data_IF_866167805858
#
_entry.id   IF_866167805858
#
_cell.length_a   1.000
_cell.length_b   1.000
_cell.length_c   1.000
_cell.angle_alpha   90.00
_cell.angle_beta   90.00
_cell.angle_gamma   90.00
#
_symmetry.space_group_name_H-M   'P 1'
#
loop_
_entity.id
_entity.type
_entity.pdbx_description
1 polymer ?
#
# COMPACT_ATOMS: atom_id res chain seq x y z
N UNK A 1 24.62 7.83 -9.97
CA UNK A 1 22.96 7.33 -10.63
C UNK A 1 23.02 5.67 -10.22
N UNK A 2 21.82 5.98 -10.11
CA UNK A 2 21.42 5.10 -9.05
C UNK A 2 20.22 4.02 -8.93
N UNK A 3 20.26 3.13 -8.65
CA UNK A 3 19.11 2.39 -9.37
C UNK A 3 17.84 1.99 -7.91
N UNK A 4 16.64 1.71 -7.84
CA UNK A 4 15.77 1.05 -7.05
C UNK A 4 14.84 0.70 -7.74
N UNK A 5 14.21 -0.65 -7.00
CA UNK A 5 12.89 -1.65 -7.09
C UNK A 5 11.97 -1.86 -5.96
N UNK A 6 10.59 -1.42 -6.81
CA UNK A 6 9.66 -1.86 -5.95
C UNK A 6 9.58 -3.02 -6.53
N UNK A 7 9.36 -4.23 -5.53
CA UNK A 7 9.41 -5.83 -6.11
C UNK A 7 8.15 -5.81 -5.18
N UNK A 8 6.79 -6.31 -5.31
CA UNK A 8 5.62 -6.52 -4.93
C UNK A 8 5.24 -7.90 -5.26
N UNK A 9 3.85 -8.62 -4.83
CA UNK A 9 3.86 -9.65 -4.62
C UNK A 9 3.32 -10.34 -6.67
N UNK A 10 2.73 -9.18 -7.75
CA UNK A 10 2.68 -8.98 -8.93
C UNK A 10 3.60 -8.57 -9.64
N UNK A 11 4.17 -7.95 -9.13
CA UNK A 11 5.10 -6.69 -10.06
C UNK A 11 6.03 -6.08 -9.93
N UNK A 12 6.90 -6.15 -10.21
CA UNK A 12 8.69 -5.64 -10.49
C UNK A 12 8.56 -4.32 -11.57
N UNK A 13 9.28 -3.01 -10.64
CA UNK A 13 9.36 -2.00 -11.11
C UNK A 13 10.61 -1.44 -10.64
N UNK A 14 11.54 -0.77 -11.53
CA UNK A 14 12.55 -0.64 -11.41
C UNK A 14 12.99 0.74 -11.67
N UNK A 15 13.45 1.20 -11.31
CA UNK A 15 13.66 2.96 -11.67
C UNK A 15 14.78 2.88 -11.56
N UNK A 16 15.84 3.92 -12.56
CA UNK A 16 17.06 4.52 -12.32
C UNK A 16 16.91 6.29 -12.71
N UNK A 17 18.38 6.49 -11.27
CA UNK A 17 18.24 7.82 -11.14
C UNK A 17 19.24 8.08 -11.45
N UNK A 18 19.65 9.77 -12.00
CA UNK A 18 20.67 10.32 -11.92
C UNK A 18 21.93 10.80 -11.00
N UNK A 19 22.71 11.52 -10.61
CA UNK A 19 23.17 11.62 -9.74
C UNK A 19 22.78 12.80 -9.11
N UNK A 20 21.86 13.69 -9.19
CA UNK A 20 20.86 15.10 -8.15
C UNK A 20 20.21 14.41 -8.24
N UNK A 21 19.20 12.83 -8.16
CA UNK A 21 18.00 12.50 -7.51
C UNK A 21 17.06 12.68 -8.67
N UNK A 22 16.79 12.50 -10.26
CA UNK A 22 15.97 12.62 -11.40
C UNK A 22 16.09 11.25 -11.69
N UNK A 23 14.61 11.17 -12.05
CA UNK A 23 14.02 9.85 -12.13
C UNK A 23 14.31 10.10 -13.98
N UNK A 24 15.23 8.95 -14.49
CA UNK A 24 15.74 8.77 -15.53
C UNK A 24 14.91 7.76 -16.23
N UNK A 25 14.55 7.17 -15.97
CA UNK A 25 14.05 5.59 -16.46
C UNK A 25 12.96 4.77 -15.40
N UNK A 26 11.98 4.28 -16.17
CA UNK A 26 11.07 3.30 -15.40
C UNK A 26 11.07 1.91 -16.49
N UNK A 27 11.20 0.57 -15.63
CA UNK A 27 10.84 -0.62 -16.27
C UNK A 27 9.65 -1.04 -14.92
N UNK A 28 8.71 -1.75 -16.16
CA UNK A 28 7.46 -2.70 -15.12
C UNK A 28 7.96 -3.73 -15.77
N UNK A 29 7.66 -5.21 -15.13
CA UNK A 29 7.39 -6.37 -15.57
C UNK A 29 6.38 -6.94 -14.61
N UNK A 30 5.75 -8.05 -14.93
CA UNK A 30 4.61 -8.70 -14.36
C UNK A 30 5.47 -10.28 -13.37
N UNK A 31 6.40 -9.95 -12.96
CA UNK A 31 6.90 -10.80 -12.75
C UNK A 31 7.02 -10.13 -10.90
N UNK A 32 6.39 -10.30 -10.21
CA UNK A 32 6.18 -10.33 -8.79
C UNK A 32 6.84 -12.01 -7.89
N UNK A 33 7.08 -11.71 -6.94
CA UNK A 33 6.88 -12.89 -6.09
C UNK A 33 6.57 -14.03 -5.65
N UNK A 34 5.68 -13.86 -6.12
CA UNK A 34 4.39 -15.20 -5.95
C UNK A 34 4.32 -15.97 -7.21
N UNK A 35 5.55 -15.72 -8.35
CA UNK A 35 5.39 -16.46 -9.11
C UNK A 35 6.49 -17.98 -8.93
N UNK A 36 6.85 -17.63 -7.93
CA UNK A 36 7.80 -18.46 -7.10
C UNK A 36 7.57 -19.04 -5.66
N UNK A 37 5.95 -18.49 -5.30
CA UNK A 37 5.65 -19.18 -4.32
C UNK A 37 5.93 -20.94 -4.27
N UNK A 38 5.87 -20.81 -3.44
CA UNK A 38 6.31 -22.77 -2.74
C UNK A 38 7.69 -23.24 -3.38
N UNK A 39 8.54 -22.46 -4.04
CA UNK A 39 10.08 -22.94 -4.93
C UNK A 39 11.02 -23.08 -3.34
N UNK A 40 11.60 -23.47 -3.40
CA UNK A 40 12.94 -23.62 -2.36
C UNK A 40 13.47 -22.25 -1.98
N UNK A 41 14.25 -22.24 -1.39
CA UNK A 41 15.10 -21.20 -0.85
C UNK A 41 15.97 -20.36 -2.28
N UNK A 42 17.06 -21.88 -2.05
CA UNK A 42 17.96 -21.60 -2.90
C UNK A 42 17.32 -21.46 -5.05
N UNK A 43 16.18 -21.90 -5.17
CA UNK A 43 15.48 -21.55 -6.53
C UNK A 43 14.77 -20.20 -6.38
N UNK A 44 13.87 -19.63 -5.44
CA UNK A 44 13.77 -18.39 -5.35
C UNK A 44 15.27 -17.53 -5.80
N UNK A 45 15.96 -17.65 -4.64
CA UNK A 45 17.14 -16.77 -5.01
C UNK A 45 17.79 -16.64 -6.07
N UNK A 46 17.43 -17.77 -6.95
CA UNK A 46 17.89 -17.94 -8.56
C UNK A 46 16.95 -17.46 -9.29
N UNK A 47 15.93 -17.41 -8.68
CA UNK A 47 15.07 -17.01 -9.99
C UNK A 47 15.10 -15.45 -9.82
N UNK A 48 15.42 -14.69 -8.70
CA UNK A 48 15.46 -13.27 -8.36
C UNK A 48 16.54 -12.74 -8.58
N UNK A 49 17.63 -13.30 -8.68
CA UNK A 49 19.17 -12.86 -9.20
C UNK A 49 18.97 -12.67 -10.88
N UNK A 50 18.41 -13.96 -11.05
CA UNK A 50 18.51 -13.87 -12.64
C UNK A 50 17.48 -12.28 -13.26
N UNK A 51 16.18 -12.52 -12.92
CA UNK A 51 15.05 -11.37 -12.86
C UNK A 51 16.24 -9.74 -12.76
N UNK A 52 16.51 -9.63 -11.45
CA UNK A 52 16.81 -8.46 -11.21
C UNK A 52 17.77 -7.96 -12.65
N UNK A 53 18.77 -9.01 -12.35
CA UNK A 53 20.14 -8.34 -13.66
C UNK A 53 19.24 -8.68 -14.89
N UNK A 54 18.43 -9.36 -15.44
CA UNK A 54 17.78 -9.32 -17.10
C UNK A 54 17.04 -8.10 -17.22
N UNK A 55 16.53 -7.31 -16.26
CA UNK A 55 16.23 -5.87 -16.31
C UNK A 55 16.78 -4.58 -15.66
N UNK A 56 18.26 -5.27 -15.81
CA UNK A 56 19.02 -4.40 -14.81
C UNK A 56 20.19 -3.78 -15.58
N UNK A 57 20.74 -4.99 -16.17
CA UNK A 57 22.33 -5.14 -16.61
C UNK A 57 22.55 -4.10 -17.58
N UNK A 58 22.27 -3.30 -18.21
CA UNK A 58 22.58 -2.04 -19.46
C UNK A 58 22.38 -1.07 -18.29
N UNK A 59 21.59 -1.18 -17.37
CA UNK A 59 21.61 0.02 -15.92
C UNK A 59 23.07 0.12 -15.54
N UNK A 60 23.39 -1.51 -14.95
CA UNK A 60 24.94 -1.43 -14.27
C UNK A 60 25.86 -1.37 -14.79
N UNK A 61 25.95 -2.07 -16.13
CA UNK A 61 26.90 -1.91 -16.99
C UNK A 61 27.57 -0.67 -17.61
N UNK A 62 26.60 0.44 -17.39
CA UNK A 62 26.84 1.92 -17.16
C UNK A 62 27.32 2.72 -16.48
N UNK A 63 27.36 2.39 -15.14
CA UNK A 63 27.83 2.34 -13.82
C UNK A 63 29.53 1.81 -14.02
N UNK A 64 30.16 3.45 -14.64
CA UNK A 64 31.42 2.89 -15.40
C UNK A 64 32.16 3.89 -13.53
N UNK A 65 31.27 4.10 -12.60
CA UNK A 65 32.28 5.23 -11.46
C UNK A 65 31.92 4.40 -10.60
N UNK A 66 33.16 3.97 -9.83
CA UNK A 66 33.10 3.42 -8.52
C UNK A 66 33.43 4.75 -7.44
N UNK A 67 32.74 4.76 -6.18
CA UNK A 67 31.82 3.41 -6.11
C UNK A 67 30.63 3.25 -6.62
N UNK A 68 30.20 1.91 -6.62
CA UNK A 68 28.60 1.44 -7.65
C UNK A 68 27.69 2.19 -6.18
N UNK A 69 26.48 2.91 -6.33
CA UNK A 69 25.56 2.82 -5.19
C UNK A 69 24.68 1.82 -4.78
N UNK A 70 24.50 1.37 -3.73
CA UNK A 70 23.59 0.33 -3.56
C UNK A 70 22.16 0.09 -4.39
N UNK A 71 21.46 -0.83 -4.89
CA UNK A 71 20.83 -0.47 -5.46
C UNK A 71 19.44 -0.72 -4.03
N UNK A 72 18.67 -0.36 -3.79
CA UNK A 72 17.37 -0.24 -3.22
C UNK A 72 16.30 -0.86 -3.09
N UNK A 73 16.16 -2.00 -2.51
CA UNK A 73 14.92 -2.77 -2.71
C UNK A 73 13.56 -2.70 -1.84
N UNK A 74 12.83 -2.33 -1.91
CA UNK A 74 11.45 -2.47 -1.22
C UNK A 74 10.60 -3.44 -1.61
N UNK A 75 9.13 -3.70 -0.88
CA UNK A 75 8.21 -4.17 -0.90
C UNK A 75 8.32 -5.77 -0.61
N UNK A 76 7.52 -6.76 -1.27
CA UNK A 76 7.17 -7.98 -0.56
C UNK A 76 8.57 -8.79 -0.56
N UNK A 77 9.64 -8.75 -1.52
CA UNK A 77 11.10 -9.07 -2.25
C UNK A 77 12.06 -8.90 -0.60
N UNK A 78 11.33 -8.48 0.02
CA UNK A 78 12.01 -8.41 1.72
C UNK A 78 11.38 -8.67 2.73
N UNK A 79 10.35 -9.72 2.20
CA UNK A 79 9.42 -10.48 3.34
C UNK A 79 10.29 -11.99 3.07
N UNK A 80 9.55 -12.43 4.64
CA UNK A 80 9.80 -14.13 4.35
C UNK A 80 10.06 -15.02 3.29
N UNK A 81 8.90 -15.21 2.03
CA UNK A 81 8.71 -15.46 0.92
C UNK A 81 9.27 -14.43 -0.08
N UNK A 82 10.45 -13.63 0.09
CA UNK A 82 11.14 -12.66 -0.53
C UNK A 82 12.41 -13.07 -0.94
N UNK A 83 13.55 -11.87 -1.08
CA UNK A 83 14.82 -12.83 -1.10
C UNK A 83 15.39 -12.74 -0.05
N UNK A 84 15.34 -11.78 0.84
CA UNK A 84 15.94 -11.22 2.18
C UNK A 84 14.96 -11.27 3.26
N UNK A 85 14.55 -11.90 3.75
CA UNK A 85 13.78 -11.14 5.27
C UNK A 85 14.33 -10.09 5.49
N UNK A 86 14.12 -8.90 5.99
CA UNK A 86 14.58 -7.60 6.80
C UNK A 86 13.36 -7.85 8.28
N UNK A 87 14.16 -7.16 8.89
CA UNK A 87 13.02 -7.24 10.25
C UNK A 87 11.52 -5.97 9.84
N UNK A 88 10.59 -5.58 11.24
CA UNK A 88 9.89 -4.58 11.00
C UNK A 88 10.54 -3.28 12.12
N UNK A 89 9.81 -2.53 11.55
CA UNK A 89 10.96 -1.29 12.76
C UNK A 89 9.11 -0.45 13.35
N UNK A 90 9.70 -0.82 14.51
CA UNK A 90 8.20 -0.18 15.48
C UNK A 90 7.46 0.87 15.29
N UNK A 91 6.24 1.59 15.06
CA UNK A 91 5.71 2.80 15.33
C UNK A 91 6.06 3.69 16.41
N UNK A 92 5.99 4.45 16.98
CA UNK A 92 6.08 5.50 15.89
C UNK A 92 7.65 5.64 15.43
N UNK A 93 8.10 5.87 13.98
CA UNK A 93 9.28 5.40 13.02
C UNK A 93 9.13 6.90 12.49
N UNK A 94 10.24 7.28 12.02
CA UNK A 94 10.86 8.37 11.14
C UNK A 94 11.35 7.37 10.02
N UNK A 95 10.66 8.00 8.94
CA UNK A 95 10.57 7.28 7.51
C UNK A 95 12.59 7.04 7.39
N UNK A 96 12.92 8.09 7.61
CA UNK A 96 14.31 7.73 7.09
C UNK A 96 15.49 6.63 7.71
N UNK A 97 14.80 6.05 9.05
CA UNK A 97 14.91 5.16 9.79
C UNK A 97 15.25 3.55 8.97
N UNK A 98 14.53 3.68 7.36
CA UNK A 98 13.91 2.74 6.90
C UNK A 98 15.43 2.77 6.25
N UNK A 99 15.97 3.15 5.72
CA UNK A 99 17.39 2.94 5.18
C UNK A 99 18.97 2.78 6.50
N UNK A 100 18.28 3.01 7.57
CA UNK A 100 19.57 2.88 8.60
C UNK A 100 19.53 1.40 9.24
N UNK A 101 18.23 1.05 8.67
CA UNK A 101 17.99 -0.45 9.57
C UNK A 101 17.81 -1.40 7.95
N UNK A 102 18.46 -0.83 7.15
CA UNK A 102 18.61 -1.52 5.66
C UNK A 102 19.31 -3.22 6.02
N UNK A 103 19.11 -4.01 4.90
CA UNK A 103 19.50 -5.55 5.36
C UNK A 103 20.62 -5.50 3.54
N UNK A 104 22.08 -5.34 4.11
CA UNK A 104 22.74 -5.96 2.79
C UNK A 104 22.98 -7.08 2.63
N UNK A 105 23.37 -7.04 1.17
CA UNK A 105 23.33 -8.68 0.63
C UNK A 105 24.29 -7.82 -0.48
N UNK A 106 25.48 -8.63 -0.65
CA UNK A 106 26.22 -8.39 -2.32
C UNK A 106 25.90 -9.35 -3.11
N UNK A 107 25.59 -9.33 -4.37
CA UNK A 107 25.47 -10.58 -5.38
C UNK A 107 26.45 -9.90 -6.69
N UNK A 108 27.22 -10.75 -7.27
CA UNK A 108 27.68 -10.42 -8.82
C UNK A 108 28.32 -9.08 -8.27
N UNK A 109 29.22 -8.57 -7.23
CA UNK A 109 30.26 -7.22 -7.05
C UNK A 109 28.77 -6.22 -6.91
N UNK A 110 27.59 -6.38 -6.69
CA UNK A 110 26.97 -5.46 -6.29
C UNK A 110 26.39 -5.18 -5.30
N UNK A 111 26.37 -4.30 -4.85
CA UNK A 111 25.50 -4.26 -3.33
C UNK A 111 24.08 -4.26 -3.10
N UNK A 112 23.45 -4.86 -2.84
CA UNK A 112 21.30 -4.95 -2.91
C UNK A 112 21.42 -4.18 -1.13
N UNK A 113 20.88 -3.53 -1.19
CA UNK A 113 19.98 -3.14 0.05
C UNK A 113 18.46 -3.21 0.40
N UNK A 114 18.20 -3.98 1.44
CA UNK A 114 16.76 -4.09 1.32
C UNK A 114 15.97 -3.75 2.51
N UNK A 115 15.30 -2.88 1.82
CA UNK A 115 14.54 -1.80 3.40
C UNK A 115 13.64 -2.67 4.32
N UNK A 116 13.85 -2.48 5.53
CA UNK A 116 12.55 -3.03 6.38
C UNK A 116 11.13 -2.18 6.43
N UNK A 117 9.73 -3.20 6.40
CA UNK A 117 8.52 -2.67 6.70
C UNK A 117 8.25 -2.51 7.63
N UNK A 118 7.14 -1.97 8.12
CA UNK A 118 6.76 -0.94 9.50
C UNK A 118 5.98 -2.11 10.22
N UNK A 119 5.82 -1.96 11.64
CA UNK A 119 4.69 -2.84 11.93
C UNK A 119 4.14 -2.04 13.75
N UNK A 120 2.87 -2.26 13.65
CA UNK A 120 2.00 -1.91 15.09
C UNK A 120 2.72 -3.07 16.47
N UNK A 121 2.71 -2.96 17.76
CA UNK A 121 2.74 -3.52 18.55
C UNK A 121 3.98 -5.01 17.95
N UNK A 122 5.30 -4.26 17.32
CA UNK A 122 6.13 -5.48 17.49
C UNK A 122 7.11 -4.72 18.57
N UNK A 123 7.26 -5.57 19.67
CA UNK A 123 8.12 -5.07 20.83
C UNK A 123 7.55 -4.76 22.03
N UNK A 124 6.08 -4.76 21.96
CA UNK A 124 5.34 -4.41 23.01
C UNK A 124 5.58 -6.31 23.98
N UNK A 125 5.12 -6.34 24.93
CA UNK A 125 4.79 -7.43 25.88
C UNK A 125 4.59 -9.08 25.04
N UNK A 126 5.94 -9.46 24.65
CA UNK A 126 5.91 -10.84 23.77
C UNK A 126 4.81 -11.58 24.32
N UNK A 127 4.38 -11.86 25.90
CA UNK A 127 2.73 -12.12 26.69
C UNK A 127 1.68 -11.10 26.06
N UNK A 128 1.41 -10.68 25.55
CA UNK A 128 0.41 -9.94 24.97
C UNK A 128 -0.65 -10.47 23.72
N UNK A 129 -1.43 -10.99 24.03
CA UNK A 129 -2.86 -11.99 23.12
C UNK A 129 -3.29 -10.77 22.64
N UNK A 130 -3.04 -9.83 22.47
CA UNK A 130 -3.64 -8.70 21.68
C UNK A 130 -3.55 -8.39 20.42
N UNK A 131 -4.00 -9.48 19.62
CA UNK A 131 -4.18 -8.94 18.46
C UNK A 131 -4.74 -8.47 17.80
N UNK A 132 -5.59 -7.74 18.15
CA UNK A 132 -6.58 -6.24 17.88
C UNK A 132 -5.45 -5.07 17.45
N UNK A 133 -4.23 -5.16 18.27
CA UNK A 133 -3.04 -4.08 17.89
C UNK A 133 -2.37 -4.21 17.01
N UNK A 134 -1.95 -5.82 16.61
CA UNK A 134 -0.73 -5.97 15.48
C UNK A 134 -1.26 -5.37 14.35
N UNK A 135 -0.24 -4.93 13.77
CA UNK A 135 -0.38 -4.86 11.93
C UNK A 135 0.78 -4.57 11.12
N UNK A 136 1.41 -4.67 10.20
CA UNK A 136 2.29 -4.57 9.42
C UNK A 136 2.27 -4.13 8.24
N UNK A 137 3.29 -3.45 7.68
CA UNK A 137 3.08 -2.87 6.30
C UNK A 137 4.21 -3.01 5.94
N UNK A 138 4.30 -3.26 4.07
CA UNK A 138 5.50 -3.64 4.02
C UNK A 138 5.63 -3.39 2.31
N UNK A 139 5.91 -2.49 1.69
CA UNK A 139 6.51 -1.63 0.36
C UNK A 139 5.50 -0.34 0.00
N UNK A 140 4.22 0.19 1.19
CA UNK A 140 3.62 0.83 1.04
C UNK A 140 4.01 2.05 1.85
N UNK A 141 4.83 2.12 3.02
CA UNK A 141 6.06 3.06 3.19
C UNK A 141 6.76 4.04 2.75
N UNK A 142 7.29 3.31 0.96
CA UNK A 142 8.16 3.70 0.12
C UNK A 142 6.94 4.90 -0.34
N UNK A 143 5.53 4.82 -1.09
CA UNK A 143 5.36 5.76 -1.20
C UNK A 143 4.66 6.69 -0.13
N UNK A 144 4.24 6.21 0.99
CA UNK A 144 4.42 7.09 1.89
C UNK A 144 5.24 8.66 1.80
N UNK A 145 6.61 7.95 2.06
CA UNK A 145 7.94 9.01 2.16
C UNK A 145 7.78 9.75 0.83
N UNK A 146 7.44 9.17 -0.37
CA UNK A 146 7.05 10.15 -1.74
C UNK A 146 5.84 11.03 -1.55
N UNK A 147 5.24 10.73 -0.50
CA UNK A 147 3.61 11.61 -0.73
C UNK A 147 3.74 13.04 0.97
N UNK A 148 4.79 12.76 1.49
CA UNK A 148 5.13 13.35 2.79
C UNK A 148 6.11 14.65 2.15
N UNK A 149 6.40 14.60 1.19
CA UNK A 149 7.38 15.85 1.31
C UNK A 149 8.41 16.24 1.53
N UNK A 150 9.21 16.87 1.58
CA UNK A 150 10.60 17.19 2.10
C UNK A 150 10.70 18.02 2.70
N UNK A 151 11.68 17.03 3.89
CA UNK A 151 11.53 17.24 4.88
C UNK A 151 11.78 18.23 6.25
N UNK A 152 11.95 19.59 5.11
CA UNK A 152 11.82 20.36 5.76
C UNK A 152 10.39 21.76 6.37
N UNK A 153 9.65 20.81 5.48
CA UNK A 153 8.23 21.57 6.12
C UNK A 153 7.33 20.15 6.46
N UNK A 154 7.67 19.77 7.82
CA UNK A 154 7.02 19.31 8.82
C UNK A 154 5.44 19.17 9.00
N UNK A 155 5.12 20.53 9.20
CA UNK A 155 3.97 20.84 9.24
C UNK A 155 2.94 20.94 7.99
N UNK A 156 3.36 21.14 6.91
CA UNK A 156 2.54 20.46 5.98
C UNK A 156 2.29 19.07 5.52
N UNK A 157 3.00 17.91 5.96
CA UNK A 157 2.88 16.93 5.61
C UNK A 157 2.12 16.04 6.50
N UNK A 158 1.94 16.20 7.49
CA UNK A 158 1.05 16.40 8.37
C UNK A 158 -0.11 15.68 8.50
N UNK A 159 -1.10 14.80 8.64
CA UNK A 159 -2.28 14.18 7.98
C UNK A 159 -2.40 12.82 7.70
N UNK A 160 -3.65 12.35 7.70
CA UNK A 160 -4.23 11.00 7.09
C UNK A 160 -4.16 10.60 5.96
N UNK A 161 -3.46 9.32 5.40
CA UNK A 161 -3.30 8.91 4.12
C UNK A 161 -4.11 7.78 3.70
N UNK A 162 -4.63 7.35 3.26
CA UNK A 162 -5.14 6.16 2.33
C UNK A 162 -4.35 5.22 1.76
N UNK A 163 -4.30 4.58 1.39
CA UNK A 163 -3.41 3.62 0.17
C UNK A 163 -4.21 2.61 -0.20
N UNK A 164 -5.61 2.97 -0.80
CA UNK A 164 -6.29 1.64 -1.11
C UNK A 164 -5.46 0.45 -2.15
N UNK A 165 -6.28 -0.70 -1.62
CA UNK A 165 -5.74 -1.80 -2.48
C UNK A 165 -5.81 -2.95 -1.78
N UNK A 166 -5.81 -4.08 -2.19
CA UNK A 166 -5.89 -5.79 -1.69
C UNK A 166 -5.88 -5.66 -0.11
N UNK A 167 -5.61 -5.05 0.50
CA UNK A 167 -5.12 -4.61 2.21
C UNK A 167 -4.66 -3.13 2.17
N UNK A 168 -6.07 -2.17 2.15
CA UNK A 168 -5.86 -0.76 2.36
C UNK A 168 -4.96 -0.48 3.66
N UNK A 169 -4.45 0.63 3.81
CA UNK A 169 -3.50 1.22 4.85
C UNK A 169 -4.14 2.52 4.89
N UNK A 170 -4.78 2.54 6.49
CA UNK A 170 -4.89 4.41 6.83
C UNK A 170 -3.70 4.87 7.93
N UNK A 171 -2.85 5.75 7.55
CA UNK A 171 -1.92 5.95 8.13
C UNK A 171 -2.00 7.18 8.61
N UNK A 172 -1.37 7.54 9.52
CA UNK A 172 -1.62 8.96 10.67
C UNK A 172 -0.02 9.27 10.66
N UNK A 173 0.24 10.37 9.93
CA UNK A 173 1.62 11.06 9.63
C UNK A 173 1.80 12.06 10.31
N UNK A 174 2.61 12.46 11.37
CA UNK A 174 2.85 13.71 11.66
C UNK A 174 3.99 14.29 12.72
N UNK A 175 4.53 15.18 12.75
CA UNK A 175 5.75 15.29 13.17
C UNK A 175 6.79 15.01 12.84
N UNK A 176 6.94 14.28 11.43
CA UNK A 176 7.80 13.79 10.74
C UNK A 176 7.93 12.31 10.97
N UNK A 177 6.76 11.93 11.83
CA UNK A 177 7.14 10.16 11.60
C UNK A 177 5.73 9.63 11.26
N UNK A 178 5.46 8.81 10.91
CA UNK A 178 4.70 7.36 10.85
C UNK A 178 4.40 7.13 12.57
N UNK A 179 3.44 7.87 12.60
CA UNK A 179 2.68 7.65 14.57
C UNK A 179 2.07 6.30 14.74
N UNK A 180 1.22 6.14 13.51
CA UNK A 180 0.48 4.82 13.19
C UNK A 180 -0.57 4.23 12.35
N UNK A 181 -0.80 3.23 12.02
CA UNK A 181 -1.86 2.71 10.64
C UNK A 181 -2.70 1.83 11.03
N UNK A 182 -3.66 1.59 10.04
CA UNK A 182 -4.58 0.65 10.33
C UNK A 182 -4.69 -0.40 9.09
N UNK A 183 -4.76 -1.56 9.00
CA UNK A 183 -4.68 -1.87 7.45
C UNK A 183 -6.42 -2.61 7.41
N UNK A 184 -6.95 -2.02 6.44
CA UNK A 184 -8.44 -3.34 6.08
C UNK A 184 -8.25 -3.71 5.19
N UNK A 185 -8.78 -5.46 5.18
CA UNK A 185 -8.64 -6.18 4.14
C UNK A 185 -9.73 -6.02 3.03
N UNK A 186 -10.27 -4.81 2.97
CA UNK A 186 -11.06 -4.37 2.25
C UNK A 186 -11.31 -4.99 0.89
N UNK A 187 -10.52 -5.23 -0.13
CA UNK A 187 -9.81 -5.61 -1.47
C UNK A 187 -10.03 -6.96 -1.96
N UNK A 188 -9.38 -7.62 -0.73
CA UNK A 188 -9.14 -9.20 -0.54
C UNK A 188 -10.76 -9.56 -0.25
N UNK A 189 -11.82 -8.82 0.64
CA UNK A 189 -12.52 -9.13 0.90
C UNK A 189 -13.79 -8.87 -0.17
N UNK A 190 -13.91 -7.89 -0.90
CA UNK A 190 -14.06 -7.80 -1.82
C UNK A 190 -14.18 -8.60 -2.84
N UNK A 191 -13.02 -9.14 -3.52
CA UNK A 191 -12.98 -9.94 -4.39
C UNK A 191 -12.92 -11.83 -3.68
N UNK A 192 -13.28 -11.81 -2.55
CA UNK A 192 -13.57 -13.06 -1.91
C UNK A 192 -15.72 -13.38 -2.37
N UNK A 193 -15.78 -11.88 -1.88
CA UNK A 193 -17.18 -11.77 -1.72
C UNK A 193 -17.43 -12.28 -2.99
N UNK A 194 -17.57 -11.19 -3.81
CA UNK A 194 -17.81 -11.26 -5.33
C UNK A 194 -17.41 -12.80 -6.21
N UNK A 195 -16.55 -13.67 -5.28
CA UNK A 195 -15.42 -14.60 -6.57
C UNK A 195 -16.24 -16.38 -5.69
N UNK A 196 -15.98 -16.34 -4.37
CA UNK A 196 -16.09 -17.47 -3.70
C UNK A 196 -17.42 -17.66 -2.79
N UNK A 197 -18.44 -16.45 -3.02
CA UNK A 197 -19.19 -16.63 -1.99
C UNK A 197 -21.09 -16.59 -2.27
N UNK A 198 -21.78 -16.97 -2.27
CA UNK A 198 -23.12 -16.75 -2.27
C UNK A 198 -23.87 -15.42 -2.30
N UNK A 199 -23.40 -14.78 -1.93
CA UNK A 199 -23.36 -13.40 -1.40
C UNK A 199 -22.89 -12.54 -3.25
N UNK A 200 -22.03 -12.99 -3.83
CA UNK A 200 -21.56 -12.29 -5.08
C UNK A 200 -22.34 -13.74 -6.07
N UNK A 201 -22.62 -14.21 -6.06
CA UNK A 201 -23.17 -15.12 -6.79
C UNK A 201 -24.24 -14.97 -8.10
N UNK A 202 -25.15 -13.67 -7.62
CA UNK A 202 -26.01 -13.22 -8.17
C UNK A 202 -25.73 -11.85 -9.11
N UNK A 203 -24.41 -11.98 -9.33
CA UNK A 203 -23.84 -10.53 -9.64
C UNK A 203 -23.58 -10.67 -11.17
N UNK A 204 -23.91 -9.63 -11.64
CA UNK A 204 -23.86 -9.47 -13.47
C UNK A 204 -22.80 -8.84 -13.95
N UNK A 205 -22.35 -8.83 -14.53
CA UNK A 205 -21.58 -7.96 -15.82
C UNK A 205 -22.29 -6.48 -16.35
N UNK A 206 -21.80 -5.59 -16.02
CA UNK A 206 -22.48 -4.38 -16.25
C UNK A 206 -22.06 -3.11 -16.10
N UNK A 207 -22.07 -1.92 -16.53
CA UNK A 207 -21.35 -0.45 -16.38
C UNK A 207 -21.76 -0.11 -14.62
N UNK A 208 -20.87 0.58 -14.04
CA UNK A 208 -20.46 0.80 -12.58
C UNK A 208 -22.24 1.78 -12.43
N UNK A 209 -22.88 1.69 -11.08
CA UNK A 209 -23.67 2.37 -10.89
C UNK A 209 -23.30 3.14 -9.68
N UNK A 210 -22.50 3.99 -9.70
CA UNK A 210 -22.59 5.09 -9.09
C UNK A 210 -23.06 5.67 -7.60
N UNK A 211 -24.66 5.81 -8.06
CA UNK A 211 -25.99 6.05 -7.26
C UNK A 211 -25.88 5.06 -6.52
N UNK A 212 -26.09 3.38 -6.56
CA UNK A 212 -26.57 2.15 -5.66
C UNK A 212 -24.51 2.04 -5.03
N UNK A 213 -23.03 2.86 -5.56
CA UNK A 213 -22.02 2.62 -4.87
C UNK A 213 -22.35 3.50 -3.35
N UNK A 214 -22.40 4.99 -3.91
CA UNK A 214 -22.68 6.16 -3.19
C UNK A 214 -23.25 5.66 -1.49
N UNK A 215 -24.62 5.36 -2.00
CA UNK A 215 -25.76 5.17 -0.93
C UNK A 215 -25.35 3.35 0.01
N UNK A 216 -24.57 2.97 -0.43
CA UNK A 216 -23.91 2.02 -0.10
C UNK A 216 -22.55 2.38 0.73
N UNK A 217 -21.67 3.34 0.66
CA UNK A 217 -21.35 4.08 1.40
C UNK A 217 -21.58 4.45 2.71
N UNK A 218 -22.51 5.63 2.34
CA UNK A 218 -23.59 6.05 3.33
C UNK A 218 -23.64 4.79 4.55
N UNK A 219 -24.71 3.77 4.23
CA UNK A 219 -25.19 2.38 4.34
C UNK A 219 -24.14 1.95 5.45
N UNK A 220 -22.46 1.36 4.91
CA UNK A 220 -21.76 0.97 5.32
C UNK A 220 -20.72 1.82 6.52
N UNK A 221 -20.67 3.11 6.04
CA UNK A 221 -20.17 3.97 6.99
C UNK A 221 -21.02 4.36 9.00
N UNK A 222 -22.48 4.10 8.29
CA UNK A 222 -23.54 4.18 9.23
C UNK A 222 -24.18 3.39 9.96
N UNK A 223 -23.87 2.21 9.90
CA UNK A 223 -24.28 1.22 10.12
C UNK A 223 -24.03 0.20 11.05
N UNK A 224 -24.63 -0.28 12.28
CA UNK A 224 -24.43 -1.47 13.19
C UNK A 224 -24.66 -2.76 12.82
N UNK A 225 -25.33 -2.92 11.97
CA UNK A 225 -25.48 -4.25 10.79
C UNK A 225 -24.53 -4.60 9.87
N UNK A 226 -23.59 -4.14 9.74
CA UNK A 226 -22.72 -4.33 8.57
C UNK A 226 -22.86 -5.85 8.00
N UNK A 227 -22.61 -6.96 8.95
CA UNK A 227 -22.42 -8.61 7.95
C UNK A 227 -24.20 -8.80 7.82
N UNK A 228 -24.98 -7.99 8.33
CA UNK A 228 -26.28 -8.56 7.88
C UNK A 228 -26.50 -7.71 6.50
N UNK A 229 -25.59 -6.17 6.20
CA UNK A 229 -25.48 -5.23 4.89
C UNK A 229 -24.58 -6.30 4.21
N UNK A 230 -24.24 -6.80 4.04
CA UNK A 230 -23.40 -7.63 3.47
C UNK A 230 -24.25 -8.94 2.55
N UNK A 231 -25.18 -9.49 3.27
CA UNK A 231 -26.09 -10.48 2.65
C UNK A 231 -27.12 -9.80 2.07
N UNK A 232 -27.63 -8.70 2.46
CA UNK A 232 -28.41 -7.79 1.08
C UNK A 232 -27.95 -7.42 0.25
N UNK A 233 -26.86 -7.71 -0.26
CA UNK A 233 -26.52 -7.88 -1.78
C UNK A 233 -27.42 -8.93 -2.93
N UNK A 234 -27.25 -10.41 -1.78
CA UNK A 234 -27.96 -11.08 -2.57
C UNK A 234 -29.83 -11.15 -2.46
N UNK A 235 -30.16 -11.26 -1.06
CA UNK A 235 -31.74 -10.47 -0.99
C UNK A 235 -31.93 -9.60 -1.60
N UNK A 236 -31.31 -8.31 -2.02
CA UNK A 236 -31.52 -7.18 -3.03
C UNK A 236 -32.20 -7.83 -4.22
N UNK A 237 -31.12 -8.79 -4.78
CA UNK A 237 -31.59 -9.22 -6.29
C UNK A 237 -32.58 -9.79 -6.11
N UNK A 238 -32.72 -11.07 -5.22
CA UNK A 238 -33.98 -11.71 -4.84
C UNK A 238 -34.55 -10.67 -4.64
N UNK A 239 -35.21 -10.24 -4.32
CA UNK A 239 -36.57 -9.21 -3.82
C UNK A 239 -36.54 -8.17 -4.66
N UNK A 240 -36.15 -7.99 -6.04
CA UNK A 240 -35.64 -6.78 -7.11
C UNK A 240 -35.62 -5.31 -6.76
N UNK A 241 -34.84 -5.59 -5.31
CA UNK A 241 -34.44 -4.15 -4.91
C UNK A 241 -33.22 -3.37 -5.74
N UNK A 242 -32.56 -4.74 -6.18
CA UNK A 242 -31.20 -3.87 -6.89
C UNK A 242 -30.48 -4.70 -8.05
N UNK A 243 -29.99 -4.34 -9.10
CA UNK A 243 -29.83 -5.14 -10.41
C UNK A 243 -28.88 -6.07 -10.10
N UNK A 244 -28.47 -7.93 -10.66
CA UNK A 244 -27.92 -8.19 -10.58
C UNK A 244 -26.21 -6.98 -11.03
N UNK A 245 -26.72 -6.09 -12.08
CA UNK A 245 -24.94 -5.49 -12.61
C UNK A 245 -24.33 -4.58 -11.53
N UNK A 246 -25.57 -4.00 -10.34
CA UNK A 246 -25.35 -3.68 -9.32
C UNK A 246 -24.54 -3.70 -8.16
N UNK A 247 -24.67 -5.24 -7.95
CA UNK A 247 -24.30 -5.59 -6.71
C UNK A 247 -23.07 -5.48 -6.72
N UNK A 248 -21.65 -5.46 -7.74
CA UNK A 248 -20.22 -5.13 -7.36
C UNK A 248 -19.88 -3.58 -6.89
N UNK A 249 -21.19 -2.46 -7.02
CA UNK A 249 -21.36 -1.49 -6.57
C UNK A 249 -21.97 -1.17 -5.12
N UNK A 250 -22.94 -1.99 -5.05
CA UNK A 250 -23.57 -2.08 -3.87
C UNK A 250 -22.26 -2.71 -2.53
N UNK A 251 -21.41 -3.82 -3.16
CA UNK A 251 -20.51 -4.33 -2.03
C UNK A 251 -19.64 -3.54 -1.93
N UNK A 252 -18.62 -2.80 -2.76
CA UNK A 252 -17.80 -2.01 -2.90
C UNK A 252 -18.11 -1.01 -2.46
N UNK A 253 -19.17 -0.09 -2.18
CA UNK A 253 -19.86 0.76 -1.37
C UNK A 253 -19.66 0.75 0.47
N UNK A 254 -19.80 -0.42 0.29
CA UNK A 254 -20.26 -1.30 1.48
C UNK A 254 -19.30 -1.43 2.96
N UNK A 255 -18.24 -2.03 1.71
CA UNK A 255 -17.02 -2.23 2.26
C UNK A 255 -16.10 -0.67 2.62
N UNK A 256 -16.35 -0.20 1.66
CA UNK A 256 -15.03 0.97 1.84
C UNK A 256 -15.81 2.11 2.65
N UNK A 257 -17.24 2.39 2.57
CA UNK A 257 -18.01 3.34 3.76
C UNK A 257 -17.55 2.45 5.16
N UNK A 258 -17.63 1.22 5.52
CA UNK A 258 -17.19 0.54 6.79
C UNK A 258 -15.52 0.58 7.19
N UNK A 259 -14.74 0.78 6.26
CA UNK A 259 -12.95 0.97 6.22
C UNK A 259 -12.65 2.81 6.73
N UNK A 260 -13.92 3.62 6.02
CA UNK A 260 -13.69 5.37 5.95
C UNK A 260 -13.78 5.07 7.69
N UNK A 261 -15.03 4.61 7.99
CA UNK A 261 -15.52 4.92 9.19
C UNK A 261 -14.39 4.40 10.62
N UNK A 262 -13.71 3.21 10.29
CA UNK A 262 -12.62 2.40 10.96
C UNK A 262 -11.50 3.54 11.06
N UNK A 263 -10.67 4.02 9.77
CA UNK A 263 -9.79 4.82 9.30
C UNK A 263 -10.11 6.14 10.02
N UNK A 264 -11.11 6.91 9.94
CA UNK A 264 -11.27 7.93 10.44
C UNK A 264 -11.40 7.67 11.84
N UNK A 265 -11.87 6.70 12.97
CA UNK A 265 -11.85 6.95 14.99
C UNK A 265 -10.99 6.61 14.73
N UNK A 266 -9.61 6.16 13.98
CA UNK A 266 -8.09 5.95 14.22
C UNK A 266 -7.78 7.16 15.13
N UNK A 267 -8.14 7.93 14.41
CA UNK A 267 -7.57 9.29 14.32
C UNK A 267 -8.00 9.90 15.59
N UNK A 268 -9.32 9.75 15.57
CA UNK A 268 -10.09 10.82 16.78
C UNK A 268 -9.91 9.83 17.90
N UNK A 269 -9.10 8.57 18.09
CA UNK A 269 -8.99 8.34 19.09
C UNK A 269 -7.25 8.60 19.26
N UNK A 270 -6.48 8.78 18.77
CA UNK A 270 -4.89 9.74 18.87
C UNK A 270 -5.24 11.09 19.21
N UNK A 271 -6.33 11.83 19.01
CA UNK A 271 -6.59 13.23 19.77
C UNK A 271 -6.31 14.37 18.88
N UNK A 272 -6.79 14.12 17.82
CA UNK A 272 -6.31 15.43 16.76
C UNK A 272 -7.47 15.70 15.85
N UNK A 273 -7.50 16.44 15.98
CA UNK A 273 -9.20 17.01 15.02
C UNK A 273 -8.37 16.96 13.53
N UNK A 274 -9.02 15.99 12.63
CA UNK A 274 -8.89 15.32 10.92
C UNK A 274 -9.75 16.22 10.71
N UNK A 275 -10.73 16.89 11.00
CA UNK A 275 -12.03 17.61 10.30
C UNK A 275 -11.61 18.56 9.30
N UNK A 276 -10.61 19.36 9.45
CA UNK A 276 -9.85 20.32 8.48
C UNK A 276 -8.94 19.99 7.77
N UNK A 277 -8.31 18.84 7.79
CA UNK A 277 -6.88 18.68 6.42
C UNK A 277 -7.62 17.70 5.69
N UNK A 278 -6.87 17.60 4.34
CA UNK A 278 -7.67 16.80 3.20
C UNK A 278 -6.94 15.49 3.37
N UNK A 279 -7.79 14.28 3.13
CA UNK A 279 -6.77 12.88 3.23
C UNK A 279 -6.51 12.64 2.16
N UNK A 280 -5.09 12.72 1.91
CA UNK A 280 -4.22 12.14 0.56
C UNK A 280 -4.27 10.55 0.57
N UNK A 281 -4.88 10.24 -0.71
CA UNK A 281 -5.34 8.93 -1.27
C UNK A 281 -3.84 8.36 -2.41
N UNK A 282 -3.17 7.57 -2.42
CA UNK A 282 -2.18 6.72 -2.65
C UNK A 282 -2.11 5.90 -3.32
N UNK A 283 -2.67 5.66 -4.60
CA UNK A 283 -2.61 4.09 -5.16
C UNK A 283 -3.17 3.99 -6.83
N UNK A 284 -3.57 3.00 -7.05
CA UNK A 284 -4.36 2.58 -8.55
C UNK A 284 -5.53 3.99 -8.69
N UNK A 285 -5.44 4.25 -10.26
CA UNK A 285 -6.16 5.23 -10.31
C UNK A 285 -7.52 4.92 -10.24
N UNK A 286 -7.97 3.69 -10.29
CA UNK A 286 -9.79 3.58 -10.02
C UNK A 286 -9.87 3.46 -9.16
N UNK A 287 -9.01 3.01 -8.16
CA UNK A 287 -9.23 2.80 -6.18
C UNK A 287 -9.49 4.33 -5.97
N UNK A 288 -8.08 4.92 -6.36
CA UNK A 288 -8.10 6.90 -5.83
C UNK A 288 -9.48 7.22 -6.27
N UNK A 289 -9.95 7.21 -7.49
CA UNK A 289 -11.29 7.58 -7.84
C UNK A 289 -12.21 7.13 -7.05
N UNK A 290 -12.71 6.00 -6.77
CA UNK A 290 -13.78 5.47 -5.96
C UNK A 290 -13.57 5.49 -4.41
N UNK A 291 -12.11 6.25 -4.15
CA UNK A 291 -11.94 6.67 -2.46
C UNK A 291 -12.27 7.92 -2.37
N UNK A 292 -12.23 8.80 -3.36
CA UNK A 292 -12.58 9.98 -3.69
C UNK A 292 -14.00 10.62 -2.96
N UNK A 293 -14.39 9.18 -4.43
CA UNK A 293 -16.57 9.48 -4.39
C UNK A 293 -16.85 9.16 -3.25
N UNK A 294 -16.65 8.05 -2.74
CA UNK A 294 -16.91 7.48 -1.21
C UNK A 294 -16.31 8.82 0.00
N UNK A 295 -15.45 9.25 -0.06
CA UNK A 295 -15.14 10.49 1.04
C UNK A 295 -15.83 11.51 1.01
N UNK A 296 -16.04 11.95 -0.48
CA UNK A 296 -17.03 13.25 -0.57
C UNK A 296 -18.46 12.94 -0.70
N UNK A 297 -19.18 11.75 -0.49
CA UNK A 297 -20.09 11.20 -0.10
C UNK A 297 -19.81 11.59 1.11
N UNK A 298 -19.68 11.49 2.14
CA UNK A 298 -19.67 11.69 3.40
C UNK A 298 -18.87 12.64 4.08
N UNK A 299 -19.00 13.93 3.40
CA UNK A 299 -18.29 15.00 3.57
C UNK A 299 -16.84 15.34 3.94
N UNK A 300 -16.00 14.58 3.54
CA UNK A 300 -14.77 14.72 3.97
C UNK A 300 -14.33 15.32 2.80
N UNK A 301 -13.00 15.69 3.11
CA UNK A 301 -12.18 16.59 1.91
C UNK A 301 -11.02 15.38 1.41
N UNK A 302 -10.49 15.24 0.15
CA UNK A 302 -9.74 14.79 -0.34
C UNK A 302 -9.00 15.10 -1.22
N UNK A 303 -7.43 14.38 -1.62
CA UNK A 303 -6.24 15.03 -2.13
C UNK A 303 -5.51 13.56 -3.06
N UNK A 304 -5.52 13.62 -4.20
CA UNK A 304 -4.54 12.57 -5.02
C UNK A 304 -3.23 13.03 -5.56
N UNK A 305 -2.15 12.61 -4.94
CA UNK A 305 -1.09 13.55 -5.68
C UNK A 305 -0.57 13.12 -7.27
N UNK A 306 -0.33 13.63 -7.85
CA UNK A 306 -0.10 13.60 -9.63
C UNK A 306 1.15 12.88 -9.79
N UNK A 307 2.20 12.40 -8.68
CA UNK A 307 3.22 11.62 -9.55
C UNK A 307 3.49 10.24 -8.85
N UNK A 308 4.60 9.88 -9.23
CA UNK A 308 4.96 8.16 -8.87
C UNK A 308 5.37 8.42 -7.57
N UNK A 309 4.43 8.36 -6.82
CA UNK A 309 5.14 8.24 -5.14
C UNK A 309 5.76 7.50 -4.86
N UNK A 310 6.14 6.28 -5.23
CA UNK A 310 6.67 4.94 -5.48
C UNK A 310 8.45 5.57 -5.87
N UNK A 311 8.33 6.29 -7.27
CA UNK A 311 9.75 6.79 -7.60
C UNK A 311 9.74 8.29 -6.63
N UNK A 312 9.08 8.91 -6.42
CA UNK A 312 9.34 10.02 -5.53
C UNK A 312 10.48 9.89 -3.80
N UNK A 313 9.65 8.64 -3.28
CA UNK A 313 9.76 7.92 -2.19
C UNK A 313 11.47 7.46 -2.52
N UNK A 314 11.85 6.52 -3.07
CA UNK A 314 13.37 5.97 -3.94
C UNK A 314 14.29 7.53 -4.10
N UNK A 315 13.69 8.79 -4.27
CA UNK A 315 14.76 10.01 -5.02
C UNK A 315 15.25 10.40 -3.62
N UNK A 316 13.96 10.28 -2.65
CA UNK A 316 14.18 10.57 -1.10
C UNK A 316 15.40 10.22 -0.51
N UNK A 317 15.02 8.69 -0.63
CA UNK A 317 15.77 8.35 0.19
C UNK A 317 17.77 7.79 0.06
N UNK A 318 17.47 7.86 -1.51
CA UNK A 318 18.71 8.04 -2.22
C UNK A 318 19.04 9.38 -1.57
N UNK A 319 18.79 10.58 -1.67
CA UNK A 319 19.23 11.36 -1.09
C UNK A 319 19.97 12.23 0.44
N UNK A 320 19.20 11.37 0.87
CA UNK A 320 20.00 11.11 2.41
C UNK A 320 20.76 10.39 2.72
N UNK A 321 21.24 9.53 1.60
CA UNK A 321 22.71 8.72 1.53
C UNK A 321 23.95 8.85 1.25
#
# INVERSE_FOLDING_TARGET
MAIAIDWGSTSFRAYRFSADGQLLEKRQADCGIGQVSGQSDASRHAWFERILFEHCADWLDQQSITPVAPILLSGMITSRNGWVETPYLSCPVKLHALTDNAVHKTVRDTTLMFLPGVAIGAGDDQNSTDVMRADVMRGEELQLIGATGSSTDTEKSAGLYVLPGTHSKWVDYNAGCLQSFHTAPTGELFATLMQHTLIGALSDKGEWDAAVFRKSVEQGYHSTQFLSGLFGARAGVLLEKIRPQAVSAYLSGLLIGREIREGINMVIVSGEAVVDTAITIIGEPILCRRYTDALSTLGFTSQIPENDMAADGFARLLALM
#
